data_IF_172436846789
#
_entry.id   IF_172436846789
#
_cell.length_a   1.000
_cell.length_b   1.000
_cell.length_c   1.000
_cell.angle_alpha   90.00
_cell.angle_beta   90.00
_cell.angle_gamma   90.00
#
_symmetry.space_group_name_H-M   'P 1'
#
loop_
_entity.id
_entity.type
_entity.pdbx_description
1 polymer ?
#
# COMPACT_ATOMS: atom_id res chain seq x y z
N UNK A 1 -16.13 -42.07 -8.73
CA UNK A 1 -16.53 -41.01 -9.03
C UNK A 1 -16.82 -40.04 -8.17
N UNK A 2 -16.47 -39.05 -7.77
CA UNK A 2 -16.75 -37.96 -7.01
C UNK A 2 -17.02 -36.80 -7.47
N UNK A 3 -17.78 -35.83 -7.68
CA UNK A 3 -17.64 -34.42 -9.07
C UNK A 3 -17.10 -33.22 -7.84
N UNK A 4 -16.56 -33.11 -8.92
CA UNK A 4 -15.64 -31.85 -9.05
C UNK A 4 -16.43 -30.13 -8.68
N UNK A 5 -16.82 -30.15 -7.69
CA UNK A 5 -17.52 -29.19 -7.33
C UNK A 5 -17.31 -27.99 -8.04
N UNK A 6 -18.07 -27.40 -9.08
CA UNK A 6 -18.00 -26.21 -9.92
C UNK A 6 -18.46 -24.74 -9.16
N UNK A 7 -17.59 -24.37 -8.90
CA UNK A 7 -17.64 -22.64 -8.46
C UNK A 7 -18.40 -22.23 -7.63
N UNK A 8 -18.01 -22.10 -6.53
CA UNK A 8 -18.64 -21.37 -5.60
C UNK A 8 -18.42 -20.07 -5.72
N UNK A 9 -19.92 -19.19 -6.31
CA UNK A 9 -20.14 -18.12 -6.29
C UNK A 9 -20.33 -16.74 -5.32
N UNK A 10 -19.16 -16.58 -4.66
CA UNK A 10 -19.38 -15.78 -3.23
C UNK A 10 -20.21 -14.84 -3.81
N UNK A 11 -21.29 -14.05 -3.14
CA UNK A 11 -21.76 -13.36 -3.07
C UNK A 11 -20.62 -11.98 -3.59
N UNK A 12 -21.02 -11.45 -4.15
CA UNK A 12 -20.11 -10.13 -4.27
C UNK A 12 -20.10 -9.06 -3.26
N UNK A 13 -19.01 -8.98 -2.56
CA UNK A 13 -19.00 -8.11 -1.32
C UNK A 13 -19.54 -6.59 -1.98
N UNK A 14 -20.13 -6.02 -0.64
CA UNK A 14 -20.70 -4.56 -0.62
C UNK A 14 -19.29 -3.54 -1.11
N UNK A 15 -19.70 -3.06 -2.20
CA UNK A 15 -19.16 -1.92 -3.09
C UNK A 15 -18.10 -1.39 -2.01
N UNK A 16 -19.07 -0.96 -0.94
CA UNK A 16 -18.40 -0.34 0.03
C UNK A 16 -17.36 -0.64 0.95
N UNK A 17 -17.11 -1.87 1.17
CA UNK A 17 -16.23 -2.64 2.27
C UNK A 17 -14.96 -2.78 2.04
N UNK A 18 -14.26 -3.14 2.94
CA UNK A 18 -12.47 -3.14 3.08
C UNK A 18 -12.19 -4.61 2.39
N UNK A 19 -13.04 -5.57 1.70
CA UNK A 19 -13.22 -6.22 0.63
C UNK A 19 -13.34 -6.10 -0.70
N UNK A 20 -13.75 -5.01 -0.73
CA UNK A 20 -13.38 -4.17 -2.70
C UNK A 20 -12.14 -3.66 -2.57
N UNK A 21 -11.75 -2.69 -1.43
CA UNK A 21 -10.69 -2.27 -1.33
C UNK A 21 -9.22 -3.48 -1.50
N UNK A 22 -9.32 -4.29 -0.64
CA UNK A 22 -8.46 -5.75 -0.78
C UNK A 22 -8.35 -6.17 -2.91
N UNK A 23 -9.22 -6.15 -3.35
CA UNK A 23 -9.71 -6.68 -4.73
C UNK A 23 -8.97 -5.49 -5.30
N UNK A 24 -9.30 -4.06 -5.23
CA UNK A 24 -9.13 -3.18 -6.11
C UNK A 24 -7.37 -3.03 -5.91
N UNK A 25 -6.63 -3.22 -4.87
CA UNK A 25 -5.39 -3.17 -4.42
C UNK A 25 -4.83 -4.38 -4.94
N UNK A 26 -5.23 -5.54 -5.19
CA UNK A 26 -4.80 -7.11 -5.86
C UNK A 26 -4.50 -6.71 -7.15
N UNK A 27 -5.92 -6.42 -8.03
CA UNK A 27 -5.73 -5.91 -9.42
C UNK A 27 -5.11 -4.87 -9.51
N UNK A 28 -4.19 -3.92 -8.69
CA UNK A 28 -3.63 -3.07 -9.66
C UNK A 28 -2.24 -3.93 -10.07
N UNK A 29 -1.91 -5.08 -9.54
CA UNK A 29 -0.58 -6.04 -10.01
C UNK A 29 -1.13 -6.73 -11.12
N UNK A 30 -2.27 -6.89 -11.47
CA UNK A 30 -2.74 -7.49 -12.65
C UNK A 30 -1.75 -7.09 -14.64
N UNK A 31 -1.22 -8.32 -14.87
CA UNK A 31 -1.36 -8.11 -16.29
C UNK A 31 -1.90 -8.09 -17.21
N UNK A 32 -3.29 -8.71 -16.93
CA UNK A 32 -4.30 -8.62 -17.58
C UNK A 32 -5.44 -8.44 -16.90
N UNK A 33 -5.41 -6.25 -16.61
CA UNK A 33 -6.44 -6.14 -16.30
C UNK A 33 -8.27 -5.85 -15.78
N UNK A 34 -8.07 -6.16 -17.00
CA UNK A 34 -9.62 -6.26 -18.17
C UNK A 34 -10.57 -7.84 -17.58
N UNK A 35 -9.50 -8.73 -17.74
CA UNK A 35 -10.02 -10.23 -17.72
C UNK A 35 -9.84 -10.64 -16.21
N UNK A 36 -8.75 -10.19 -15.18
CA UNK A 36 -8.64 -10.36 -13.66
C UNK A 36 -9.90 -9.53 -13.20
N UNK A 37 -10.71 -8.34 -13.48
CA UNK A 37 -11.46 -7.42 -12.77
C UNK A 37 -13.05 -8.56 -13.00
N UNK A 38 -12.82 -9.14 -14.29
CA UNK A 38 -14.07 -10.00 -14.32
C UNK A 38 -14.13 -11.10 -13.39
N UNK A 39 -13.44 -11.39 -12.93
CA UNK A 39 -13.34 -12.97 -12.06
C UNK A 39 -13.75 -12.04 -10.81
N UNK A 40 -12.87 -11.17 -10.70
CA UNK A 40 -12.57 -10.77 -9.03
C UNK A 40 -13.74 -10.12 -8.49
N UNK A 41 -14.14 -8.77 -10.18
CA UNK A 41 -15.35 -7.90 -9.31
C UNK A 41 -16.03 -8.11 -10.53
N UNK A 42 -16.76 -9.35 -10.93
CA UNK A 42 -17.68 -9.31 -12.00
C UNK A 42 -18.65 -8.07 -12.30
N UNK A 43 -18.85 -7.79 -13.19
CA UNK A 43 -19.97 -6.80 -13.75
C UNK A 43 -19.55 -5.06 -13.84
N UNK A 44 -17.99 -4.94 -12.93
CA UNK A 44 -17.05 -3.83 -12.79
C UNK A 44 -16.67 -3.65 -14.43
N UNK A 45 -16.57 -2.66 -14.56
CA UNK A 45 -15.90 -1.72 -15.98
C UNK A 45 -14.69 -1.09 -15.97
N UNK A 46 -13.76 -1.64 -16.55
CA UNK A 46 -12.60 -0.59 -16.09
C UNK A 46 -12.73 0.39 -17.14
N UNK A 47 -12.60 1.87 -16.45
CA UNK A 47 -13.08 3.17 -17.24
C UNK A 47 -12.03 4.80 -17.35
N UNK A 48 -11.04 4.00 -16.46
CA UNK A 48 -9.32 4.71 -16.63
C UNK A 48 -8.51 3.72 -16.24
N UNK A 49 -7.39 3.97 -17.16
CA UNK A 49 -5.80 3.10 -16.41
C UNK A 49 -5.00 4.48 -16.46
N UNK A 50 -3.98 4.15 -16.13
CA UNK A 50 -2.50 5.40 -15.75
C UNK A 50 -1.55 4.64 -17.02
N UNK A 51 -0.82 5.71 -17.15
CA UNK A 51 0.37 5.06 -17.97
C UNK A 51 1.44 4.39 -16.88
N UNK A 52 1.96 3.18 -16.83
CA UNK A 52 3.16 3.40 -16.20
C UNK A 52 4.19 4.20 -15.95
N UNK A 53 4.57 4.15 -14.71
CA UNK A 53 5.84 5.50 -14.83
C UNK A 53 7.24 4.42 -14.89
N UNK A 54 8.27 5.48 -15.13
CA UNK A 54 9.40 4.91 -15.28
C UNK A 54 9.99 3.77 -14.02
N UNK A 55 9.56 4.39 -12.64
CA UNK A 55 9.85 4.07 -11.24
C UNK A 55 8.73 2.27 -11.52
N UNK A 56 7.81 2.16 -12.35
CA UNK A 56 6.39 1.16 -12.19
C UNK A 56 5.73 1.31 -11.27
N UNK A 57 5.25 2.52 -10.72
CA UNK A 57 4.00 3.24 -10.06
C UNK A 57 3.28 3.41 -11.38
N UNK A 58 1.65 2.70 -10.87
CA UNK A 58 0.25 3.02 -11.96
C UNK A 58 -0.77 2.68 -10.89
N UNK A 59 -1.47 3.42 -11.35
CA UNK A 59 -3.14 2.95 -11.27
C UNK A 59 -4.23 2.93 -12.24
N UNK A 60 -5.34 2.44 -11.76
CA UNK A 60 -6.26 2.06 -12.65
C UNK A 60 -7.90 2.84 -11.54
N UNK A 61 -8.76 3.17 -12.82
CA UNK A 61 -10.22 3.30 -12.00
C UNK A 61 -10.92 2.27 -12.69
N UNK A 62 -12.02 1.41 -11.90
CA UNK A 62 -12.88 0.82 -11.91
C UNK A 62 -14.53 1.40 -11.70
N UNK A 63 -15.51 0.92 -12.31
CA UNK A 63 -16.71 1.70 -11.97
C UNK A 63 -17.63 0.54 -11.73
N UNK A 64 -18.38 0.71 -10.76
CA UNK A 64 -19.45 -0.68 -10.61
C UNK A 64 -20.59 -0.66 -11.22
N UNK A 65 -21.52 -1.64 -11.23
CA UNK A 65 -22.50 -1.84 -12.45
C UNK A 65 -23.46 -1.34 -11.92
N UNK A 66 -23.77 -0.21 -10.56
CA UNK A 66 -24.49 0.78 -10.65
C UNK A 66 -24.18 1.85 -11.23
N UNK A 67 -23.25 2.39 -11.80
CA UNK A 67 -22.38 3.32 -11.93
C UNK A 67 -22.58 4.40 -10.64
N UNK A 68 -22.67 4.07 -9.16
CA UNK A 68 -22.76 4.75 -8.22
C UNK A 68 -21.42 4.72 -6.81
N UNK A 69 -20.03 3.81 -7.64
CA UNK A 69 -19.01 3.66 -7.08
C UNK A 69 -17.67 3.51 -7.82
N UNK A 70 -16.81 4.34 -7.91
CA UNK A 70 -15.28 4.27 -8.57
C UNK A 70 -14.40 3.76 -7.65
N UNK A 71 -13.67 2.67 -8.46
CA UNK A 71 -12.58 1.81 -7.35
C UNK A 71 -11.33 2.78 -7.61
N UNK A 72 -10.48 3.50 -7.36
CA UNK A 72 -8.87 3.73 -7.21
C UNK A 72 -8.51 2.43 -6.88
N UNK A 73 -7.51 1.62 -7.57
CA UNK A 73 -5.63 1.13 -6.86
C UNK A 73 -4.99 1.59 -7.66
N UNK A 74 -4.10 1.35 -6.52
CA UNK A 74 -3.02 1.77 -7.07
C UNK A 74 -1.56 0.93 -6.85
N UNK A 75 -0.64 1.09 -7.56
CA UNK A 75 -0.08 -0.22 -7.82
C UNK A 75 1.35 0.72 -7.22
N UNK A 76 2.30 0.39 -6.34
CA UNK A 76 3.58 0.94 -6.42
C UNK A 76 4.70 0.33 -6.81
N UNK A 77 5.96 0.71 -6.88
CA UNK A 77 7.02 0.07 -7.64
C UNK A 77 6.94 -1.19 -6.41
N UNK A 78 7.75 -2.38 -7.44
CA UNK A 78 7.92 -3.46 -7.05
C UNK A 78 9.60 -3.34 -6.37
N UNK A 79 9.54 -3.73 -5.02
CA UNK A 79 11.29 -4.04 -4.36
C UNK A 79 12.34 -4.66 -5.70
N UNK A 80 13.31 -4.69 -5.27
CA UNK A 80 14.56 -5.39 -6.49
C UNK A 80 14.01 -6.51 -5.16
N UNK A 81 14.15 -8.27 -6.06
CA UNK A 81 14.17 -9.07 -5.52
C UNK A 81 15.67 -9.39 -4.78
N UNK A 82 16.44 -8.77 -4.83
CA UNK A 82 17.83 -8.90 -4.32
C UNK A 82 17.40 -8.63 -2.80
N UNK A 83 16.12 -7.61 -2.09
CA UNK A 83 15.75 -7.23 -1.04
C UNK A 83 15.28 -8.48 0.02
N UNK A 84 14.91 -9.58 -0.72
CA UNK A 84 14.73 -10.88 0.17
C UNK A 84 16.28 -11.76 0.12
N UNK A 85 17.40 -11.48 0.28
CA UNK A 85 18.33 -12.23 0.22
C UNK A 85 19.57 -10.73 0.76
N UNK A 86 20.11 -10.02 0.73
CA UNK A 86 20.44 -9.16 0.91
C UNK A 86 20.20 -8.01 1.59
N UNK A 87 20.88 -7.51 2.98
CA UNK A 87 20.91 -6.30 3.81
C UNK A 87 21.12 -5.20 3.09
N UNK A 88 22.03 -4.99 2.56
CA UNK A 88 22.10 -3.74 2.03
C UNK A 88 21.36 -3.32 0.98
N UNK A 89 20.43 -4.57 -0.46
CA UNK A 89 19.10 -4.02 -0.45
C UNK A 89 18.50 -3.68 0.25
N UNK A 90 17.64 -4.06 1.13
CA UNK A 90 17.17 -3.38 1.85
C UNK A 90 16.98 -2.34 2.33
N UNK A 91 18.34 -1.98 3.19
CA UNK A 91 18.52 -1.04 3.91
C UNK A 91 18.39 0.38 2.59
N UNK A 92 19.14 -0.19 1.71
CA UNK A 92 18.99 0.76 -0.03
C UNK A 92 17.61 1.33 -0.40
N UNK A 93 16.27 0.33 -0.14
CA UNK A 93 15.02 0.62 -0.47
C UNK A 93 14.82 1.37 0.58
N UNK A 94 14.38 0.95 1.64
CA UNK A 94 14.29 1.85 2.85
C UNK A 94 15.10 3.23 2.40
N UNK A 95 16.28 3.60 2.32
CA UNK A 95 16.73 4.82 2.44
C UNK A 95 16.78 5.70 1.40
N UNK A 96 16.80 4.76 0.01
CA UNK A 96 17.41 5.71 -1.11
C UNK A 96 16.08 5.96 -1.76
N UNK A 97 15.27 4.73 -1.92
CA UNK A 97 14.25 4.02 -3.17
C UNK A 97 12.98 5.26 -2.67
N UNK A 98 12.66 4.60 -1.17
CA UNK A 98 11.62 5.61 -0.33
C UNK A 98 12.01 6.74 0.26
N UNK A 99 13.04 7.09 0.07
CA UNK A 99 13.90 8.71 0.25
C UNK A 99 13.14 8.96 1.21
N UNK A 100 13.08 8.53 2.92
CA UNK A 100 12.58 8.57 4.01
C UNK A 100 13.28 9.28 5.00
N UNK A 101 15.13 9.76 4.49
CA UNK A 101 15.28 10.84 5.11
C UNK A 101 15.92 11.72 4.36
N UNK A 102 14.72 12.42 3.97
CA UNK A 102 14.35 13.67 3.30
C UNK A 102 12.60 13.27 3.15
N UNK A 103 12.49 14.59 3.70
CA UNK A 103 11.11 15.46 3.98
C UNK A 103 10.64 16.39 3.15
N UNK A 104 9.52 16.65 2.24
CA UNK A 104 9.12 17.73 1.75
C UNK A 104 7.55 18.13 1.92
N UNK A 105 7.68 19.70 2.28
CA UNK A 105 6.33 20.29 2.67
C UNK A 105 5.22 19.49 2.29
N UNK A 106 4.29 19.17 2.56
CA UNK A 106 2.93 19.07 1.95
C UNK A 106 1.93 19.95 1.79
N UNK A 107 1.99 20.63 0.98
CA UNK A 107 0.94 21.69 0.81
C UNK A 107 -0.47 21.21 0.84
N UNK A 108 -0.96 20.28 0.69
CA UNK A 108 -2.53 20.02 0.92
C UNK A 108 -2.97 19.84 2.44
N UNK A 109 -2.18 20.49 3.64
CA UNK A 109 -2.76 20.45 4.54
C UNK A 109 -3.60 21.48 5.22
N UNK A 110 -4.82 21.37 6.12
CA UNK A 110 -5.33 22.25 6.44
C UNK A 110 -4.24 23.26 7.63
N UNK A 111 -3.53 22.34 8.50
CA UNK A 111 -2.41 22.73 9.75
C UNK A 111 -1.42 23.63 8.98
N UNK A 112 -1.15 23.59 7.60
CA UNK A 112 0.23 24.14 7.08
C UNK A 112 1.44 23.54 7.97
N UNK A 113 1.52 22.41 8.47
CA UNK A 113 2.70 21.83 9.16
C UNK A 113 3.21 20.30 9.03
N UNK A 114 2.56 19.55 8.04
CA UNK A 114 2.41 17.99 7.49
C UNK A 114 3.60 18.48 6.57
N UNK A 115 4.46 17.20 6.89
CA UNK A 115 5.48 16.87 5.76
C UNK A 115 5.38 15.52 5.41
N UNK A 116 5.99 14.84 4.30
CA UNK A 116 5.71 13.71 3.47
C UNK A 116 7.02 12.79 3.25
N UNK A 117 7.73 12.12 3.30
CA UNK A 117 8.52 11.31 2.29
C UNK A 117 9.10 12.37 1.42
N UNK A 118 10.46 12.13 0.65
CA UNK A 118 10.36 12.61 -0.62
C UNK A 118 10.43 12.13 -1.80
N UNK A 119 10.38 10.40 -1.28
CA UNK A 119 9.63 9.25 -2.07
C UNK A 119 8.52 9.37 -2.22
N UNK A 120 7.59 9.43 -0.89
CA UNK A 120 5.76 9.39 -1.48
C UNK A 120 5.59 10.74 -2.11
N UNK A 121 6.44 11.49 -1.99
CA UNK A 121 5.76 13.04 -2.48
C UNK A 121 6.36 12.46 -4.11
N UNK A 122 7.59 12.25 -4.81
CA UNK A 122 7.87 11.35 -5.88
C UNK A 122 6.92 10.82 -6.60
N UNK A 123 6.61 9.54 -6.12
CA UNK A 123 5.71 8.80 -6.43
C UNK A 123 4.05 9.52 -6.96
N UNK A 124 4.14 10.23 -5.71
CA UNK A 124 2.45 11.18 -5.77
C UNK A 124 2.57 11.58 -7.17
N UNK A 125 3.93 12.64 -7.42
CA UNK A 125 3.99 13.51 -8.54
C UNK A 125 3.59 12.64 -9.85
N UNK A 126 4.82 11.65 -9.84
CA UNK A 126 4.80 10.69 -11.03
C UNK A 126 3.32 9.83 -11.28
N UNK A 127 2.48 9.47 -10.25
CA UNK A 127 0.91 9.21 -10.69
C UNK A 127 0.04 10.33 -10.79
N UNK A 128 0.22 11.29 -10.75
CA UNK A 128 -0.90 12.53 -10.77
C UNK A 128 -0.57 13.19 -12.44
N UNK A 129 0.74 13.13 -12.80
CA UNK A 129 1.06 13.71 -13.92
C UNK A 129 0.63 12.21 -14.89
N UNK A 130 -0.01 11.40 -14.54
CA UNK A 130 -0.23 10.30 -15.44
C UNK A 130 -1.53 10.94 -15.96
N UNK A 131 -1.79 10.21 -17.44
CA UNK A 131 -2.77 10.23 -18.63
C UNK A 131 -3.50 8.91 -18.73
N UNK A 132 -4.65 9.40 -19.22
CA UNK A 132 -5.55 7.96 -19.30
C UNK A 132 -5.11 7.24 -20.61
N UNK A 133 -4.90 6.08 -20.64
CA UNK A 133 -4.64 4.98 -21.79
C UNK A 133 -5.45 4.41 -21.87
N UNK A 134 -7.06 4.23 -22.04
CA UNK A 134 -7.86 3.70 -22.63
C UNK A 134 -8.53 4.37 -23.59
N UNK A 135 -8.52 5.56 -23.41
CA UNK A 135 -9.58 6.86 -24.11
C UNK A 135 -8.29 7.63 -25.20
N UNK A 136 -8.74 8.34 -25.93
CA UNK A 136 -8.44 9.83 -26.08
C UNK A 136 -8.29 10.87 -25.16
N UNK A 137 -9.55 10.56 -24.37
CA UNK A 137 -9.16 11.91 -23.57
C UNK A 137 -8.05 11.75 -22.51
N UNK A 138 -7.28 12.94 -22.14
CA UNK A 138 -5.73 13.28 -21.87
C UNK A 138 -6.08 13.57 -20.24
N UNK A 139 -7.49 13.30 -19.39
CA UNK A 139 -7.76 13.07 -18.43
C UNK A 139 -6.50 12.73 -17.77
N UNK A 140 -6.15 13.57 -16.50
CA UNK A 140 -5.36 12.80 -15.64
C UNK A 140 -6.32 12.25 -14.51
N UNK A 141 -6.12 11.33 -13.76
CA UNK A 141 -6.31 10.72 -12.61
C UNK A 141 -7.49 11.76 -11.87
N UNK A 142 -6.83 13.15 -11.46
CA UNK A 142 -7.68 13.54 -10.42
C UNK A 142 -9.17 14.31 -11.28
N UNK A 143 -9.17 15.40 -12.79
CA UNK A 143 -9.64 15.48 -13.17
C UNK A 143 -10.69 14.46 -13.74
N UNK A 144 -10.62 12.95 -14.28
CA UNK A 144 -11.02 12.15 -14.63
C UNK A 144 -12.08 11.80 -12.94
N UNK A 145 -11.24 11.71 -12.09
CA UNK A 145 -12.27 11.29 -10.61
C UNK A 145 -13.17 12.71 -10.43
N UNK A 146 -12.89 13.91 -11.16
CA UNK A 146 -13.48 15.09 -9.81
C UNK A 146 -15.04 15.11 -11.10
N UNK A 147 -14.71 14.96 -12.57
CA UNK A 147 -15.42 15.39 -13.57
C UNK A 147 -16.48 13.97 -13.84
N UNK A 148 -16.09 12.85 -13.63
CA UNK A 148 -17.14 11.12 -14.16
C UNK A 148 -17.57 10.83 -12.36
N UNK A 149 -17.12 10.99 -11.08
CA UNK A 149 -17.20 10.63 -9.90
C UNK A 149 -18.14 11.72 -9.13
N UNK A 150 -17.13 12.60 -8.72
CA UNK A 150 -17.64 14.03 -7.49
C UNK A 150 -18.71 14.82 -8.26
N UNK A 151 -18.51 15.09 -9.17
CA UNK A 151 -19.79 16.14 -9.83
C UNK A 151 -20.99 15.22 -9.97
N UNK A 152 -21.06 14.72 -10.20
CA UNK A 152 -22.25 13.35 -9.70
C UNK A 152 -22.71 12.72 -8.33
N UNK A 153 -22.34 13.10 -7.37
CA UNK A 153 -22.03 13.02 -6.09
C UNK A 153 -21.56 11.33 -5.92
N UNK A 154 -21.17 10.86 -6.55
CA UNK A 154 -20.88 9.16 -6.94
C UNK A 154 -19.75 9.09 -5.57
N UNK A 155 -19.19 7.98 -4.78
CA UNK A 155 -18.59 7.49 -4.43
C UNK A 155 -16.95 7.08 -4.74
N UNK A 156 -16.26 7.29 -3.75
CA UNK A 156 -15.29 7.54 -4.59
C UNK A 156 -14.21 6.45 -3.72
N UNK A 157 -13.61 4.98 -3.70
CA UNK A 157 -13.02 4.59 -2.93
C UNK A 157 -11.63 4.31 -3.53
N UNK A 158 -10.67 4.54 -2.47
CA UNK A 158 -8.96 4.62 -2.89
C UNK A 158 -8.40 3.60 -2.28
N UNK A 159 -7.66 2.79 -2.86
CA UNK A 159 -6.75 1.67 -2.51
C UNK A 159 -5.52 1.38 -3.01
N UNK A 160 -4.99 0.70 -2.02
CA UNK A 160 -3.46 0.16 -2.56
C UNK A 160 -3.00 -0.85 -1.56
N UNK A 161 -1.89 -1.58 -1.86
CA UNK A 161 -1.39 -2.56 -1.31
C UNK A 161 0.51 -1.65 -0.83
N UNK A 162 1.42 -2.09 0.12
CA UNK A 162 2.53 -1.75 0.14
C UNK A 162 2.96 -0.13 -0.16
N UNK A 163 3.93 -0.26 -1.31
CA UNK A 163 3.95 1.21 -2.01
C UNK A 163 2.79 1.80 -2.18
N UNK A 164 1.87 1.02 -3.13
CA UNK A 164 0.56 1.38 -3.36
C UNK A 164 -0.37 2.13 -2.24
N UNK A 165 -0.39 1.58 -1.38
CA UNK A 165 -1.09 1.75 0.05
C UNK A 165 -0.80 3.33 0.42
N UNK A 166 0.74 3.66 0.57
CA UNK A 166 1.39 4.85 1.17
C UNK A 166 0.81 6.28 -0.37
N UNK A 167 0.85 5.33 -1.62
CA UNK A 167 0.44 6.19 -2.83
C UNK A 167 -1.06 6.34 -2.45
N UNK A 168 -1.91 5.73 -2.05
CA UNK A 168 -3.44 5.91 -1.51
C UNK A 168 -3.67 6.34 -0.81
N UNK A 169 -2.95 6.55 0.64
CA UNK A 169 -2.56 8.00 1.72
C UNK A 169 -2.47 9.15 1.08
N UNK A 170 -1.31 9.44 0.39
CA UNK A 170 -0.82 10.79 -0.30
C UNK A 170 -2.31 11.41 -0.89
N UNK A 171 -2.68 11.10 -1.56
CA UNK A 171 -3.25 10.98 -3.04
C UNK A 171 -4.77 11.42 -2.07
N UNK A 172 -4.97 10.40 -1.35
CA UNK A 172 -6.38 10.64 -0.84
C UNK A 172 -6.41 11.70 -0.04
N UNK A 173 -5.30 12.47 0.59
CA UNK A 173 -5.07 13.57 1.64
C UNK A 173 -5.27 14.64 0.13
N UNK A 174 -4.09 14.33 -1.12
CA UNK A 174 -4.73 15.27 -2.23
C UNK A 174 -5.74 15.72 -2.69
N UNK A 175 -6.50 14.43 -2.87
CA UNK A 175 -8.20 14.25 -3.24
C UNK A 175 -8.82 15.54 -3.00
N UNK A 176 -8.99 15.09 -1.56
CA UNK A 176 -10.27 15.73 -0.78
C UNK A 176 -9.96 17.37 0.02
N UNK A 177 -8.41 17.65 -0.42
CA UNK A 177 -7.90 18.50 -0.11
C UNK A 177 -8.50 20.04 -1.49
N UNK A 178 -7.83 19.23 -2.78
CA UNK A 178 -7.72 19.88 -3.59
C UNK A 178 -9.56 20.50 -4.36
N UNK A 179 -10.80 19.00 -3.89
CA UNK A 179 -11.91 19.16 -4.23
C UNK A 179 -12.28 20.51 -2.71
N UNK A 180 -11.53 20.57 -1.66
CA UNK A 180 -12.06 21.28 -1.14
C UNK A 180 -12.03 23.06 -1.46
N UNK A 181 -10.70 23.08 -1.44
CA UNK A 181 -10.29 24.22 -2.67
C UNK A 181 -10.97 24.73 -3.65
N UNK A 182 -11.80 23.33 -4.02
CA UNK A 182 -12.34 23.82 -5.37
C UNK A 182 -13.99 23.95 -5.02
N UNK A 183 -14.52 23.94 -3.32
CA UNK A 183 -15.44 24.50 -2.76
C UNK A 183 -16.55 23.41 -3.20
N UNK A 184 -16.09 21.98 -3.32
CA UNK A 184 -16.62 20.78 -3.77
C UNK A 184 -16.50 19.35 -2.73
N UNK A 185 -17.15 18.81 -2.20
CA UNK A 185 -17.79 18.29 -1.02
C UNK A 185 -17.19 16.38 -1.29
N UNK A 186 -16.25 16.04 -0.55
CA UNK A 186 -15.60 15.01 -0.48
C UNK A 186 -16.07 13.92 0.43
N UNK A 187 -17.13 14.17 1.05
CA UNK A 187 -17.29 13.17 2.07
C UNK A 187 -18.05 11.66 1.52
N UNK A 188 -17.90 11.80 0.32
CA UNK A 188 -18.13 10.46 -0.48
C UNK A 188 -17.07 9.76 -0.77
N UNK A 189 -15.94 9.60 0.41
CA UNK A 189 -14.44 9.33 -0.04
C UNK A 189 -14.11 8.24 0.74
N UNK A 190 -13.68 7.34 0.04
CA UNK A 190 -12.74 6.27 1.52
C UNK A 190 -11.89 6.15 1.31
N UNK A 191 -11.00 5.22 1.91
CA UNK A 191 -9.63 4.87 1.76
C UNK A 191 -9.35 3.66 2.45
N UNK A 192 -9.14 2.71 1.60
CA UNK A 192 -8.09 1.65 2.70
C UNK A 192 -7.16 0.93 2.05
N UNK A 193 -5.96 0.79 2.60
CA UNK A 193 -4.46 0.55 2.40
C UNK A 193 -4.09 -0.63 3.39
N UNK A 194 -3.26 -1.29 2.49
CA UNK A 194 -2.83 -2.91 3.12
C UNK A 194 -1.55 -2.89 2.81
N UNK A 195 -0.99 -3.38 3.98
CA UNK A 195 0.60 -3.33 4.39
C UNK A 195 1.66 -1.90 4.06
N UNK A 196 0.75 -0.53 3.88
CA UNK A 196 1.78 0.63 4.00
C UNK A 196 2.68 1.32 4.65
N UNK A 197 3.36 1.69 4.41
CA UNK A 197 4.31 2.39 4.94
C UNK A 197 4.17 3.52 5.71
N UNK A 198 4.55 4.25 6.25
CA UNK A 198 4.07 5.58 7.17
C UNK A 198 4.42 6.71 5.82
N UNK A 199 3.50 7.44 5.36
CA UNK A 199 3.94 8.52 4.29
C UNK A 199 4.70 9.77 4.42
N UNK A 200 4.54 9.78 6.07
CA UNK A 200 4.78 11.04 6.50
C UNK A 200 4.89 11.31 7.80
N UNK A 201 5.30 12.58 7.90
CA UNK A 201 4.91 13.42 9.39
C UNK A 201 4.37 12.77 10.94
N UNK A 202 3.99 13.36 11.88
CA UNK A 202 2.62 13.59 12.92
C UNK A 202 2.01 14.55 11.99
N UNK A 203 2.11 15.20 11.68
CA UNK A 203 1.52 16.27 11.14
C UNK A 203 0.41 15.66 9.86
N UNK A 204 1.30 15.25 8.81
CA UNK A 204 0.52 14.48 7.95
C UNK A 204 -0.23 13.55 8.17
N UNK A 205 0.06 12.44 9.30
CA UNK A 205 -1.53 11.88 9.96
C UNK A 205 -2.41 12.13 10.37
N UNK A 206 -2.08 13.28 11.83
CA UNK A 206 -3.54 13.76 11.98
C UNK A 206 -4.08 15.05 10.91
N UNK A 207 -3.50 15.17 10.06
CA UNK A 207 -4.26 15.96 9.11
C UNK A 207 -5.39 15.09 7.87
N UNK A 208 -4.71 14.04 7.54
CA UNK A 208 -5.49 12.98 6.51
C UNK A 208 -6.71 12.28 7.53
N UNK A 209 -6.53 11.92 8.72
CA UNK A 209 -6.59 11.06 9.77
C UNK A 209 -8.28 12.04 10.15
N UNK A 210 -8.33 13.17 9.78
CA UNK A 210 -8.84 14.43 10.17
C UNK A 210 -10.00 14.47 8.79
N UNK A 211 -9.36 14.67 7.87
CA UNK A 211 -10.07 14.86 6.56
C UNK A 211 -10.87 13.58 6.38
N UNK A 212 -10.48 12.48 6.34
CA UNK A 212 -11.27 11.45 5.74
C UNK A 212 -11.28 10.26 6.95
N UNK A 213 -13.10 10.37 7.65
CA UNK A 213 -13.55 9.71 8.51
C UNK A 213 -13.90 8.09 8.28
N UNK A 214 -14.29 7.85 6.87
CA UNK A 214 -13.75 6.76 6.44
C UNK A 214 -12.54 5.88 6.11
N UNK A 215 -11.49 6.19 6.47
CA UNK A 215 -10.31 5.97 6.13
C UNK A 215 -9.47 4.65 6.93
N UNK A 216 -9.59 3.53 6.74
CA UNK A 216 -9.01 2.13 7.14
C UNK A 216 -7.72 1.74 6.32
N UNK A 217 -7.12 1.16 8.03
CA UNK A 217 -5.47 1.03 7.46
C UNK A 217 -5.17 -0.49 8.33
N UNK A 218 -4.69 -1.45 7.50
CA UNK A 218 -4.75 -2.80 7.79
C UNK A 218 -3.19 -2.89 7.74
N UNK A 219 -2.83 -3.72 9.05
CA UNK A 219 -1.68 -4.19 9.40
C UNK A 219 -1.42 -5.49 9.95
N UNK A 220 -0.46 -6.18 9.09
CA UNK A 220 -0.42 -7.67 9.40
C UNK A 220 0.29 -7.50 10.36
N UNK A 221 0.46 -8.18 11.99
CA UNK A 221 1.15 -8.12 13.08
C UNK A 221 2.85 -8.43 12.37
N UNK A 222 2.87 -9.55 11.83
CA UNK A 222 4.55 -9.77 11.24
C UNK A 222 5.16 -9.35 10.37
N UNK A 223 4.27 -8.13 9.79
CA UNK A 223 4.74 -7.33 8.41
C UNK A 223 5.44 -6.65 8.88
N UNK A 224 6.56 -6.38 8.33
CA UNK A 224 7.87 -5.61 8.73
C UNK A 224 7.28 -4.20 7.73
N UNK A 225 6.54 -3.99 6.68
CA UNK A 225 6.56 -2.90 5.75
C UNK A 225 5.83 -1.68 6.91
N UNK A 226 4.36 -1.89 7.38
CA UNK A 226 3.85 -0.89 7.93
C UNK A 226 4.41 -0.31 8.89
N UNK A 227 5.90 -1.10 9.35
CA UNK A 227 6.69 -0.56 10.72
C UNK A 227 7.74 0.63 9.94
N UNK A 228 8.43 0.62 9.18
CA UNK A 228 8.86 1.97 8.57
C UNK A 228 7.87 3.02 8.13
N UNK A 229 8.47 4.13 7.88
CA UNK A 229 10.16 4.36 8.39
C UNK A 229 9.57 5.16 10.34
N UNK A 230 8.74 4.52 10.65
CA UNK A 230 8.06 4.93 12.10
C UNK A 230 9.59 4.08 13.35
N UNK A 231 10.23 5.12 13.49
CA UNK A 231 11.28 5.15 14.52
C UNK A 231 10.68 3.60 16.05
N UNK A 232 9.71 3.93 16.06
CA UNK A 232 9.37 2.91 17.56
C UNK A 232 8.99 1.53 17.13
N UNK A 233 7.96 1.52 15.50
CA UNK A 233 7.46 0.34 15.37
C UNK A 233 8.59 -0.13 14.60
N UNK A 234 9.53 0.20 14.05
CA UNK A 234 11.32 -0.33 13.65
C UNK A 234 11.70 -0.83 14.48
N UNK A 235 11.40 -0.57 15.54
CA UNK A 235 12.03 -1.24 17.47
C UNK A 235 11.11 -2.74 16.94
N UNK A 236 9.97 -2.81 16.83
CA UNK A 236 8.99 -3.60 17.06
C UNK A 236 9.60 -5.05 15.39
N UNK A 237 9.89 -4.27 14.55
CA UNK A 237 10.39 -4.96 13.35
C UNK A 237 11.82 -5.40 13.58
N UNK A 238 12.89 -5.39 14.51
CA UNK A 238 14.04 -5.67 14.95
C UNK A 238 13.57 -6.96 14.76
N UNK A 239 12.31 -7.22 16.14
CA UNK A 239 12.15 -8.23 17.30
C UNK A 239 11.20 -9.55 16.47
N UNK A 240 10.76 -9.06 15.73
CA UNK A 240 8.91 -9.88 14.98
C UNK A 240 9.27 -11.25 15.12
N UNK A 241 10.05 -11.95 14.74
CA UNK A 241 10.32 -13.65 14.24
C UNK A 241 10.87 -14.13 15.49
N UNK A 242 10.95 -13.39 16.60
CA UNK A 242 11.43 -14.78 17.67
C UNK A 242 10.83 -15.26 18.13
N UNK A 243 11.34 -16.59 18.02
CA UNK A 243 12.66 -17.34 18.96
C UNK A 243 13.55 -17.50 17.39
N UNK A 244 12.82 -17.74 16.45
CA UNK A 244 13.36 -17.69 14.92
C UNK A 244 12.40 -17.39 14.00
N UNK A 245 13.16 -16.89 12.78
CA UNK A 245 14.30 -16.47 12.53
C UNK A 245 14.67 -15.37 13.05
N UNK A 246 15.56 -15.53 14.21
CA UNK A 246 16.01 -14.58 15.07
C UNK A 246 16.81 -13.15 14.33
N UNK A 247 16.46 -12.13 13.91
CA UNK A 247 17.13 -11.05 13.65
C UNK A 247 18.72 -11.32 15.06
N UNK A 248 18.53 -11.31 16.01
CA UNK A 248 19.85 -10.93 16.75
C UNK A 248 20.62 -12.16 16.72
N UNK A 249 20.66 -13.25 16.07
CA UNK A 249 21.24 -14.36 15.60
C UNK A 249 22.18 -14.12 14.68
N UNK A 250 21.21 -13.65 13.30
CA UNK A 250 21.73 -13.26 12.10
C UNK A 250 22.71 -12.36 12.25
N UNK A 251 23.90 -12.30 11.15
CA UNK A 251 24.85 -11.29 10.79
C UNK A 251 25.00 -11.23 9.95
N UNK A 252 24.99 -9.66 9.85
CA UNK A 252 25.19 -8.80 8.31
C UNK A 252 26.71 -7.87 8.40
N UNK A 253 26.78 -7.28 7.54
CA UNK A 253 28.19 -6.89 7.41
C UNK A 253 27.82 -5.48 7.15
N UNK A 254 28.07 -4.36 7.18
CA UNK A 254 27.45 -2.98 6.76
C UNK A 254 28.93 -1.89 7.23
N UNK A 255 29.57 -1.68 6.25
CA UNK A 255 30.17 -0.41 5.83
C UNK A 255 31.52 -1.12 6.82
N UNK A 256 31.52 -2.64 6.53
CA UNK A 256 32.70 -3.64 7.27
C UNK A 256 32.48 -3.74 8.47
N UNK A 257 31.88 -3.58 9.20
CA UNK A 257 31.61 -4.20 10.64
C UNK A 257 30.40 -5.03 10.66
N UNK A 258 30.93 -5.93 11.32
CA UNK A 258 30.06 -7.12 11.79
C UNK A 258 28.90 -6.97 12.81
N UNK A 259 27.69 -7.07 12.64
CA UNK A 259 27.02 -6.76 13.40
C UNK A 259 25.40 -7.83 13.30
N UNK A 260 24.41 -7.79 14.39
CA UNK A 260 23.20 -8.53 13.94
C UNK A 260 22.43 -7.35 13.21
N UNK A 261 21.49 -8.77 12.48
CA UNK A 261 20.29 -7.74 11.83
C UNK A 261 19.41 -7.29 12.32
N UNK A 262 19.58 -7.64 13.76
CA UNK A 262 18.32 -6.60 14.91
C UNK A 262 19.49 -5.19 15.05
N UNK A 263 20.91 -4.88 15.90
CA UNK A 263 21.60 -4.16 15.53
C UNK A 263 21.25 -3.04 14.04
N UNK A 264 21.12 -3.80 13.02
CA UNK A 264 21.03 -3.49 11.71
C UNK A 264 19.60 -2.49 11.43
N UNK A 265 18.92 -3.19 11.61
CA UNK A 265 17.43 -2.25 11.88
C UNK A 265 17.56 -1.60 12.84
N UNK A 266 17.61 -1.82 13.86
CA UNK A 266 17.93 -0.89 15.09
C UNK A 266 18.72 0.88 14.89
N UNK A 267 19.85 0.22 13.72
CA UNK A 267 20.65 1.50 13.44
C UNK A 267 19.79 2.32 12.20
N UNK A 268 19.12 1.53 11.60
CA UNK A 268 18.12 2.28 10.07
C UNK A 268 17.18 3.24 11.18
N UNK A 269 16.42 2.64 12.22
CA UNK A 269 15.54 2.92 12.92
C UNK A 269 16.14 4.36 13.86
N UNK A 270 17.00 4.45 14.34
CA UNK A 270 17.34 5.60 14.74
C UNK A 270 17.66 6.61 13.49
N UNK A 271 18.40 6.29 12.24
CA UNK A 271 18.12 7.37 11.86
C UNK A 271 17.33 8.44 11.18
N UNK A 272 15.97 7.66 11.52
CA UNK A 272 14.68 7.88 11.42
C UNK A 272 13.75 8.69 12.18
N UNK A 273 14.81 8.90 13.42
CA UNK A 273 14.00 9.87 14.45
C UNK A 273 13.77 11.15 14.65
N UNK A 274 14.39 11.92 13.54
CA UNK A 274 14.24 13.32 13.77
C UNK A 274 13.51 13.80 12.41
N UNK A 275 12.75 12.93 11.53
CA UNK A 275 11.63 13.12 10.93
C UNK A 275 10.45 12.97 11.24
N UNK A 276 10.25 12.29 12.27
CA UNK A 276 8.99 12.35 13.15
C UNK A 276 8.09 11.68 12.55
N UNK A 277 7.99 10.33 11.19
CA UNK A 277 7.14 9.55 10.93
C UNK A 277 6.13 9.06 11.68
N UNK A 278 5.12 8.54 11.20
CA UNK A 278 3.75 8.12 12.01
C UNK A 278 2.51 7.69 11.04
N UNK A 279 2.75 6.33 11.32
CA UNK A 279 1.15 6.20 10.85
C UNK A 279 -0.22 6.73 11.20
N UNK A 280 -1.12 6.59 10.25
CA UNK A 280 -2.57 6.67 10.78
C UNK A 280 -3.34 6.38 11.71
N UNK A 281 -4.08 7.04 12.56
CA UNK A 281 -4.74 6.12 13.95
C UNK A 281 -6.15 5.96 13.85
N UNK A 282 -6.78 6.32 12.79
CA UNK A 282 -8.22 6.35 12.53
C UNK A 282 -8.47 4.71 12.26
N UNK A 283 -9.42 4.31 12.67
CA UNK A 283 -9.39 3.00 12.15
C UNK A 283 -8.52 2.35 11.32
N UNK A 284 -7.43 2.14 12.21
CA UNK A 284 -6.08 1.39 12.51
C UNK A 284 -6.79 -0.24 12.51
N UNK A 285 -6.27 -1.32 11.86
CA UNK A 285 -6.50 -2.37 12.09
C UNK A 285 -5.74 -3.66 11.57
N UNK A 286 -5.55 -4.64 13.34
CA UNK A 286 -3.56 -5.03 13.28
C UNK A 286 -4.29 -6.27 13.69
N UNK A 287 -4.12 -7.08 12.68
CA UNK A 287 -4.39 -8.83 12.80
C UNK A 287 -3.44 -9.83 12.83
N UNK A 288 -3.01 -10.59 13.37
CA UNK A 288 -2.22 -11.86 13.24
C UNK A 288 -2.24 -12.48 12.47
N UNK A 289 -1.15 -13.02 11.37
CA UNK A 289 -0.98 -14.12 10.45
C UNK A 289 0.24 -15.00 10.93
N UNK A 290 -0.14 -16.46 11.05
CA UNK A 290 0.87 -17.59 11.35
C UNK A 290 2.32 -17.17 10.76
N UNK A 291 3.34 -17.41 11.32
CA UNK A 291 4.58 -17.31 10.46
C UNK A 291 4.75 -18.28 9.31
N UNK A 292 5.83 -18.44 8.59
CA UNK A 292 5.66 -19.28 7.57
C UNK A 292 6.27 -20.67 8.58
N UNK A 293 6.08 -21.67 8.29
CA UNK A 293 6.92 -22.79 8.88
C UNK A 293 8.38 -23.38 7.77
N UNK A 294 7.93 -22.65 6.51
CA UNK A 294 8.74 -23.23 5.75
C UNK A 294 10.58 -21.99 6.04
N UNK A 295 10.14 -20.81 6.55
CA UNK A 295 11.32 -20.37 6.64
C UNK A 295 11.38 -19.32 8.21
N UNK A 296 12.39 -20.98 8.73
CA UNK A 296 12.77 -20.73 10.17
C UNK A 296 13.87 -20.59 10.79
N UNK A 297 14.64 -21.14 9.65
CA UNK A 297 16.48 -20.85 10.01
C UNK A 297 16.92 -19.83 10.20
N UNK A 298 17.78 -19.53 11.52
CA UNK A 298 18.37 -18.37 11.72
C UNK A 298 19.47 -17.63 10.79
N UNK A 299 19.02 -17.26 9.31
CA UNK A 299 19.50 -16.74 8.27
C UNK A 299 18.94 -16.09 7.79
N UNK A 300 19.57 -14.76 7.11
CA UNK A 300 19.17 -13.85 6.43
C UNK A 300 18.20 -13.88 5.35
N UNK A 301 18.49 -14.97 4.77
CA UNK A 301 17.49 -15.26 3.66
C UNK A 301 15.89 -15.74 4.05
N UNK A 302 16.06 -16.56 5.59
CA UNK A 302 14.67 -17.26 5.69
C UNK A 302 13.87 -16.13 6.47
N UNK A 303 15.02 -14.80 7.52
CA UNK A 303 14.26 -13.83 7.65
C UNK A 303 13.68 -12.97 7.12
N UNK A 304 14.00 -12.55 5.70
CA UNK A 304 13.38 -11.77 4.29
C UNK A 304 12.19 -12.48 4.23
N UNK A 305 12.91 -13.72 3.83
CA UNK A 305 11.72 -14.99 3.32
C UNK A 305 10.34 -15.01 3.88
N UNK A 306 10.40 -15.02 5.45
CA UNK A 306 9.85 -14.73 6.28
C UNK A 306 9.05 -13.13 6.12
N UNK A 307 9.53 -12.32 6.27
CA UNK A 307 9.11 -11.12 5.71
C UNK A 307 8.09 -10.57 4.46
N UNK A 308 8.65 -11.39 2.94
CA UNK A 308 7.93 -11.78 2.08
C UNK A 308 6.50 -12.43 2.19
N UNK A 309 6.39 -13.31 3.08
CA UNK A 309 5.60 -14.33 3.06
C UNK A 309 4.38 -13.18 3.70
N UNK A 310 5.32 -12.48 4.91
CA UNK A 310 3.88 -11.75 6.00
C UNK A 310 3.49 -10.63 5.21
N UNK A 311 4.05 -9.66 4.36
CA UNK A 311 3.91 -9.03 3.65
C UNK A 311 3.05 -8.73 2.61
N UNK A 312 3.07 -10.43 2.07
CA UNK A 312 1.79 -11.13 1.09
C UNK A 312 0.27 -10.80 1.25
N UNK A 313 -0.45 -9.47 0.04
CA UNK A 313 -1.47 -9.45 0.25
C UNK A 313 -2.19 -10.20 0.19
N UNK A 314 -2.17 -11.83 -0.13
CA UNK A 314 -2.74 -12.67 0.37
C UNK A 314 -3.43 -13.19 1.64
N UNK A 315 -2.54 -12.56 2.91
CA UNK A 315 -2.63 -12.73 3.91
C UNK A 315 -3.89 -11.52 4.72
N UNK A 316 -3.68 -10.23 4.01
CA UNK A 316 -4.47 -9.62 3.89
C UNK A 316 -6.07 -9.74 3.46
N UNK A 317 -6.29 -10.16 2.01
CA UNK A 317 -6.94 -10.74 1.55
C UNK A 317 -8.03 -11.78 2.48
N UNK A 318 -7.00 -12.77 2.92
CA UNK A 318 -7.65 -13.88 3.75
C UNK A 318 -8.51 -13.26 5.21
N UNK A 319 -7.83 -12.42 5.86
CA UNK A 319 -7.82 -11.54 7.33
C UNK A 319 -9.77 -11.21 6.43
N UNK A 320 -9.68 -10.66 5.54
CA UNK A 320 -11.36 -9.78 4.97
C UNK A 320 -12.02 -10.90 4.63
N UNK A 321 -11.85 -12.18 4.38
CA UNK A 321 -12.43 -13.45 3.69
C UNK A 321 -12.80 -13.29 2.17
N UNK A 322 -11.62 -12.84 1.30
CA UNK A 322 -11.29 -12.88 -0.02
C UNK A 322 -10.67 -13.83 -0.36
N UNK A 323 -10.88 -14.22 -1.39
CA UNK A 323 -9.84 -15.79 -2.02
C UNK A 323 -9.70 -14.82 -3.21
N UNK A 324 -8.37 -14.41 -2.94
CA UNK A 324 -7.19 -14.39 -4.24
C UNK A 324 -6.37 -15.58 -5.25
N UNK A 325 -7.29 -15.42 -6.67
CA UNK A 325 -6.59 -16.87 -7.34
C UNK A 325 -4.96 -16.96 -7.00
N UNK A 326 -4.44 -18.67 -7.38
CA UNK A 326 -3.13 -18.73 -7.29
C UNK A 326 -2.39 -17.23 -8.41
N UNK A 327 -2.77 -16.59 -9.29
CA UNK A 327 -2.05 -15.89 -10.24
C UNK A 327 -1.61 -14.71 -9.72
N UNK A 328 -3.14 -13.87 -9.27
CA UNK A 328 -3.01 -12.69 -8.85
C UNK A 328 -2.46 -12.77 -7.45
N UNK A 329 -2.72 -13.61 -6.30
CA UNK A 329 -1.67 -13.77 -5.39
C UNK A 329 -0.49 -13.71 -5.17
N UNK A 330 0.22 -14.32 -6.25
CA UNK A 330 1.29 -14.19 -6.48
C UNK A 330 2.19 -12.82 -7.25
N UNK A 331 1.29 -12.60 -8.27
CA UNK A 331 1.88 -11.40 -8.18
C UNK A 331 1.75 -9.70 -7.50
N UNK A 332 0.49 -10.00 -6.21
CA UNK A 332 0.19 -9.15 -5.36
C UNK A 332 0.85 -9.20 -4.25
N UNK A 333 2.26 -10.44 -4.44
CA UNK A 333 3.02 -10.59 -2.85
C UNK A 333 4.07 -10.14 -3.38
N UNK A 334 4.83 -9.72 -4.13
CA UNK A 334 5.92 -9.20 -4.53
C UNK A 334 6.30 -8.47 -3.78
N UNK A 335 6.96 -8.76 -2.77
CA UNK A 335 8.17 -7.68 -1.74
C UNK A 335 9.42 -7.92 -3.18
#
# INVERSE_FOLDING_TARGET
>A
MNQINAGAHYPAPSPFSPATGVLLAALAYSDNLSGDLKIHLPDWTLVWQGKVTEDGNTGFIALDPTGQYYGLGFRGSLPPLDILEDWYAFANWVLEDMDVVTEVDWQYTNSGTAKISHGAHTAFTNIIGTTNVLTDSKLNLFDYLKTNAVAGNKQVIIAGHSLGGNMANVFASYFVSALAQAGITYLNTSLFTFAAPAPGDSGFSRDLDSKITNAWHYENVNDIVPKFPVFSSVLEAAALYSPSPSSGKITITYHGDTLSLYDGILLLGTLLVPYGYKQQARNYKVFLNALDSSYQSDTIKDWFMQAGSQHALVNYANYLGVNLDRKLAARSSVI
#
